data_IF_846797684256
#
_entry.id   IF_846797684256
#
_cell.length_a   1.000
_cell.length_b   1.000
_cell.length_c   1.000
_cell.angle_alpha   90.00
_cell.angle_beta   90.00
_cell.angle_gamma   90.00
#
_symmetry.space_group_name_H-M   'P 1'
#
loop_
_entity.id
_entity.type
_entity.pdbx_description
1 polymer ?
#
# COMPACT_ATOMS: atom_id res chain seq x y z
N UNK A 1 21.37 -4.69 8.08
CA UNK A 1 22.27 -3.26 7.73
C UNK A 1 21.84 -2.42 6.91
N UNK A 2 21.72 -1.40 7.69
CA UNK A 2 21.04 0.07 6.97
C UNK A 2 21.74 0.30 5.80
N UNK A 3 20.49 0.72 4.82
CA UNK A 3 21.15 1.17 3.23
C UNK A 3 21.74 2.20 3.02
N UNK A 4 22.68 2.46 2.65
CA UNK A 4 23.60 3.52 2.19
C UNK A 4 23.00 4.75 1.77
N UNK A 5 21.60 4.10 0.98
CA UNK A 5 20.76 5.99 0.80
C UNK A 5 19.82 6.54 2.22
N UNK A 6 19.56 5.47 2.81
CA UNK A 6 18.82 6.11 4.18
C UNK A 6 19.64 6.47 5.01
N UNK A 7 21.20 6.40 4.94
CA UNK A 7 22.55 7.03 6.02
C UNK A 7 22.41 8.44 5.10
N UNK A 8 22.14 8.60 4.02
CA UNK A 8 22.42 9.90 3.28
C UNK A 8 21.56 10.44 3.51
N UNK A 9 20.15 10.32 3.49
CA UNK A 9 18.96 11.17 3.70
C UNK A 9 18.84 11.44 5.31
N UNK A 10 18.88 10.94 6.34
CA UNK A 10 19.01 11.33 7.92
C UNK A 10 20.15 12.47 7.87
N UNK A 11 21.22 12.41 6.67
CA UNK A 11 22.38 13.77 6.40
C UNK A 11 21.77 14.71 5.95
N UNK A 12 20.91 14.66 5.77
CA UNK A 12 20.70 15.51 4.55
C UNK A 12 20.13 16.88 4.95
N UNK A 13 20.38 18.11 5.08
CA UNK A 13 19.88 19.35 6.11
C UNK A 13 18.54 19.70 5.59
N UNK A 14 18.12 19.34 4.47
CA UNK A 14 16.08 19.76 4.23
C UNK A 14 15.96 19.21 4.99
N UNK A 15 16.01 17.44 4.79
CA UNK A 15 14.46 16.49 4.94
C UNK A 15 15.06 15.30 6.21
N UNK A 16 16.20 15.32 6.95
CA UNK A 16 16.72 14.47 7.95
C UNK A 16 16.04 14.42 9.43
N UNK A 17 15.59 15.63 9.39
CA UNK A 17 14.97 16.46 10.74
C UNK A 17 13.67 15.45 10.56
N UNK A 18 12.96 15.14 9.23
CA UNK A 18 11.59 15.04 8.95
C UNK A 18 12.44 12.67 8.73
N UNK A 19 12.97 12.96 8.13
CA UNK A 19 13.00 11.57 7.81
C UNK A 19 13.26 10.13 9.01
N UNK A 20 13.85 11.15 10.27
CA UNK A 20 14.25 10.66 11.53
C UNK A 20 12.88 10.08 12.32
N UNK A 21 11.90 10.73 11.48
CA UNK A 21 10.44 10.56 12.26
C UNK A 21 9.46 9.45 11.05
N UNK A 22 9.95 8.70 11.20
CA UNK A 22 9.63 7.29 10.73
C UNK A 22 8.39 6.99 11.62
N UNK A 23 6.87 6.65 11.20
CA UNK A 23 6.00 6.05 11.95
C UNK A 23 6.25 4.35 11.13
N UNK A 24 6.28 3.64 11.71
CA UNK A 24 6.81 2.29 11.63
C UNK A 24 5.74 1.26 11.57
N UNK A 25 4.92 1.19 12.16
CA UNK A 25 3.80 0.48 12.90
C UNK A 25 2.46 0.41 13.16
N UNK A 26 1.39 -0.24 12.81
CA UNK A 26 0.15 0.44 13.06
C UNK A 26 0.15 1.14 14.39
N UNK A 27 0.41 0.41 15.48
CA UNK A 27 0.09 1.09 16.65
C UNK A 27 0.76 2.66 16.99
N UNK A 28 2.12 2.45 16.51
CA UNK A 28 2.61 4.64 16.32
C UNK A 28 1.31 5.42 15.81
N UNK A 29 0.97 4.41 14.58
CA UNK A 29 -0.27 5.52 13.97
C UNK A 29 -1.18 5.33 14.63
N UNK A 30 -1.51 4.40 15.17
CA UNK A 30 -3.44 4.55 15.99
C UNK A 30 -2.96 5.71 17.13
N UNK A 31 -1.72 5.68 17.77
CA UNK A 31 -1.59 6.38 18.94
C UNK A 31 -1.89 8.18 18.56
N UNK A 32 -1.24 8.36 17.27
CA UNK A 32 -1.46 9.99 16.55
C UNK A 32 -2.51 10.34 15.82
N UNK A 33 -3.73 9.56 15.55
CA UNK A 33 -4.15 9.14 14.17
C UNK A 33 -5.50 10.68 14.04
N UNK A 34 -5.95 10.67 15.15
CA UNK A 34 -7.36 11.61 15.86
C UNK A 34 -6.85 13.19 15.28
N UNK A 35 -5.86 13.97 15.64
CA UNK A 35 -5.23 14.84 15.60
C UNK A 35 -4.39 15.20 14.86
N UNK A 36 -4.48 14.23 13.22
CA UNK A 36 -3.59 14.28 12.20
C UNK A 36 -4.06 14.50 10.66
N UNK A 37 -3.73 15.19 10.10
CA UNK A 37 -4.15 15.48 8.31
C UNK A 37 -2.56 14.71 8.07
N UNK A 38 -3.26 14.11 6.55
CA UNK A 38 -2.49 13.22 6.13
C UNK A 38 -2.11 13.97 4.36
N UNK A 39 -1.41 14.06 4.07
CA UNK A 39 -0.68 14.11 2.68
C UNK A 39 0.06 13.31 2.13
N UNK A 40 -0.83 12.17 1.09
CA UNK A 40 0.01 11.25 0.11
C UNK A 40 0.62 11.96 -1.02
N UNK A 41 2.05 11.22 -1.59
CA UNK A 41 2.97 11.62 -2.61
C UNK A 41 2.98 11.02 -3.63
N UNK A 42 2.76 10.63 -4.88
CA UNK A 42 3.11 10.05 -5.40
C UNK A 42 3.84 10.44 -7.18
N UNK A 43 4.62 9.57 -7.81
CA UNK A 43 5.35 10.46 -8.71
C UNK A 43 5.49 9.45 -9.90
N UNK A 44 5.20 9.65 -10.93
CA UNK A 44 5.28 8.74 -12.26
C UNK A 44 6.35 9.34 -12.69
N UNK A 45 7.35 8.04 -12.93
CA UNK A 45 8.71 9.00 -13.32
C UNK A 45 9.30 8.15 -14.97
N UNK A 46 10.42 8.86 -15.51
CA UNK A 46 10.84 8.50 -17.13
C UNK A 46 11.59 8.03 -16.78
N UNK A 47 12.45 7.17 -17.00
CA UNK A 47 13.94 6.57 -17.13
C UNK A 47 14.23 7.49 -18.77
N UNK A 48 15.32 8.63 -18.76
CA UNK A 48 15.91 8.94 -19.98
C UNK A 48 16.68 7.92 -20.11
N UNK A 49 16.36 6.61 -20.87
CA UNK A 49 18.03 6.31 -21.64
C UNK A 49 18.68 7.21 -22.53
N UNK A 50 20.05 7.54 -22.04
CA UNK A 50 20.84 6.22 -21.30
C UNK A 50 21.19 7.00 -20.22
N UNK A 51 21.23 7.68 -19.75
CA UNK A 51 21.12 8.64 -18.56
C UNK A 51 20.33 7.28 -17.48
N UNK A 52 21.41 6.52 -15.89
CA UNK A 52 20.34 6.48 -15.10
C UNK A 52 19.15 7.21 -14.63
N UNK A 53 19.50 8.65 -14.54
CA UNK A 53 18.69 9.74 -13.55
C UNK A 53 17.08 9.35 -14.40
N UNK A 54 16.35 8.65 -12.86
CA UNK A 54 14.59 9.04 -13.39
C UNK A 54 14.03 10.27 -13.53
N UNK A 55 13.79 10.77 -14.10
CA UNK A 55 12.67 12.62 -13.91
C UNK A 55 11.37 12.36 -13.85
N UNK A 56 11.00 12.92 -13.16
CA UNK A 56 9.33 12.77 -12.43
C UNK A 56 8.81 13.52 -13.77
N UNK A 57 7.34 12.52 -14.48
CA UNK A 57 6.88 13.17 -15.25
C UNK A 57 5.23 13.55 -14.85
N UNK A 58 5.32 12.60 -13.71
CA UNK A 58 3.81 13.77 -13.38
C UNK A 58 4.33 13.17 -11.68
N UNK A 59 3.56 14.73 -10.91
CA UNK A 59 3.63 14.18 -9.47
C UNK A 59 2.38 14.45 -8.78
N UNK A 60 1.57 13.61 -7.95
CA UNK A 60 0.59 13.68 -7.50
C UNK A 60 0.44 13.54 -6.40
N UNK A 61 -0.48 14.15 -5.48
CA UNK A 61 -0.92 14.60 -4.48
C UNK A 61 -2.18 14.32 -4.03
N UNK A 62 -2.33 14.12 -3.05
CA UNK A 62 -3.56 13.70 -2.19
C UNK A 62 -3.79 14.14 -1.04
N UNK A 63 -4.58 15.41 -0.29
CA UNK A 63 -4.88 15.42 1.16
C UNK A 63 -6.30 15.01 1.67
N UNK A 64 -6.09 15.07 2.80
CA UNK A 64 -6.86 14.18 3.63
C UNK A 64 -6.82 14.79 5.11
N UNK A 65 -7.88 15.79 5.68
CA UNK A 65 -7.88 16.51 6.67
C UNK A 65 -7.99 15.47 8.06
N UNK A 66 -8.06 14.60 7.95
CA UNK A 66 -8.48 13.77 8.90
C UNK A 66 -9.11 12.34 8.44
N UNK A 67 -8.11 11.18 9.10
CA UNK A 67 -8.61 9.90 8.96
C UNK A 67 -10.03 9.32 9.71
N UNK A 68 -11.13 9.48 9.58
CA UNK A 68 -12.25 8.90 9.90
C UNK A 68 -12.14 7.38 10.34
N UNK A 69 -11.40 7.03 11.69
CA UNK A 69 -11.41 5.57 11.63
C UNK A 69 -12.65 4.43 11.69
N UNK A 70 -12.65 3.16 11.04
CA UNK A 70 -13.95 2.63 10.94
C UNK A 70 -13.67 1.11 11.73
N UNK A 71 -14.51 0.63 12.46
CA UNK A 71 -14.19 -0.75 13.23
C UNK A 71 -14.36 -1.93 12.37
N UNK A 72 -14.85 -1.81 10.93
CA UNK A 72 -15.75 -2.36 9.95
C UNK A 72 -15.02 -2.70 8.87
N UNK A 73 -14.92 -3.93 8.07
CA UNK A 73 -14.57 -4.13 7.02
C UNK A 73 -14.82 -3.83 6.03
N UNK A 74 -13.94 -3.46 5.06
CA UNK A 74 -14.35 -1.99 4.06
C UNK A 74 -14.61 -3.32 2.67
N UNK A 75 -15.95 -2.56 2.42
CA UNK A 75 -17.01 -2.97 1.18
C UNK A 75 -16.97 -1.28 0.66
N UNK A 76 -16.17 -0.64 -0.07
CA UNK A 76 -16.09 1.00 -0.29
C UNK A 76 -15.51 1.07 -1.68
N UNK A 77 -15.92 1.85 -2.69
CA UNK A 77 -15.50 2.34 -3.69
C UNK A 77 -14.29 3.32 -3.82
N UNK A 78 -13.30 3.48 -4.68
CA UNK A 78 -12.68 5.07 -4.21
C UNK A 78 -12.89 5.70 -4.41
N UNK A 79 -14.63 6.12 -5.50
CA UNK A 79 -15.30 7.15 -5.30
C UNK A 79 -15.56 7.58 -3.89
N UNK A 80 -16.24 6.75 -3.00
CA UNK A 80 -16.87 7.00 -2.28
C UNK A 80 -16.11 6.90 -0.86
N UNK A 81 -14.78 6.36 -0.77
CA UNK A 81 -13.97 6.96 0.62
C UNK A 81 -13.49 8.22 0.08
N UNK A 82 -13.33 8.79 -0.94
CA UNK A 82 -12.52 9.85 -1.62
C UNK A 82 -13.62 11.17 -0.89
N UNK A 83 -15.12 10.87 -1.18
CA UNK A 83 -15.97 11.91 -0.77
C UNK A 83 -15.97 11.95 0.65
N UNK A 84 -15.80 10.56 1.52
CA UNK A 84 -16.34 10.57 2.51
C UNK A 84 -14.97 10.97 4.08
N UNK A 85 -13.93 10.75 3.15
CA UNK A 85 -12.68 11.28 3.55
C UNK A 85 -12.31 12.36 3.62
N UNK A 86 -12.99 13.38 2.88
CA UNK A 86 -12.97 14.94 2.03
C UNK A 86 -11.54 14.91 1.38
N UNK A 87 -11.35 13.82 0.46
CA UNK A 87 -9.89 13.90 -0.11
C UNK A 87 -9.81 14.73 -1.25
N UNK A 88 -9.00 15.97 -1.03
CA UNK A 88 -8.66 16.96 -2.14
C UNK A 88 -7.36 16.25 -3.08
N UNK A 89 -7.10 15.81 -4.30
CA UNK A 89 -6.31 14.98 -5.01
C UNK A 89 -6.06 16.15 -6.46
N UNK A 90 -4.94 16.10 -6.67
CA UNK A 90 -4.22 16.90 -7.70
C UNK A 90 -2.93 15.96 -8.50
N UNK A 91 -2.60 16.21 -9.97
CA UNK A 91 -1.89 15.56 -10.46
C UNK A 91 -0.94 16.76 -11.38
N UNK A 92 -0.10 16.84 -11.58
CA UNK A 92 0.71 18.14 -12.10
C UNK A 92 1.89 17.42 -13.00
N UNK A 93 1.65 17.52 -14.01
CA UNK A 93 2.90 17.12 -15.52
C UNK A 93 3.91 17.91 -14.86
N UNK A 94 5.32 17.65 -14.71
CA UNK A 94 6.34 18.01 -14.58
C UNK A 94 7.42 18.08 -15.76
N UNK A 95 7.09 19.43 -16.49
CA UNK A 95 7.36 19.70 -18.39
C UNK A 95 9.12 20.00 -18.21
N UNK A 96 9.50 18.99 -18.76
CA UNK A 96 11.41 20.06 -18.63
C UNK A 96 11.25 20.72 -19.42
N UNK A 97 11.31 21.98 -19.86
CA UNK A 97 11.88 22.47 -21.32
C UNK A 97 11.94 21.94 -22.50
N UNK A 98 13.18 20.99 -22.33
CA UNK A 98 13.56 20.39 -23.43
C UNK A 98 13.10 18.85 -24.63
N UNK A 99 11.07 19.32 -23.60
CA UNK A 99 9.84 18.27 -24.59
C UNK A 99 9.18 19.25 -25.29
N UNK A 100 9.36 20.31 -26.02
CA UNK A 100 8.35 20.87 -27.33
C UNK A 100 8.69 19.76 -28.73
N UNK A 101 9.09 18.63 -28.59
CA UNK A 101 9.14 17.88 -29.67
C UNK A 101 7.57 16.83 -29.74
N UNK A 102 7.06 16.18 -30.49
CA UNK A 102 6.11 15.57 -30.64
C UNK A 102 6.37 13.57 -30.22
N UNK A 103 6.24 13.41 -29.27
CA UNK A 103 6.53 12.50 -28.81
C UNK A 103 6.16 11.04 -29.68
N UNK A 104 6.79 10.32 -29.86
CA UNK A 104 6.89 8.67 -30.80
C UNK A 104 6.40 8.04 -29.15
N UNK A 105 5.24 7.39 -29.65
CA UNK A 105 5.30 6.16 -28.62
C UNK A 105 6.36 5.88 -27.69
N UNK A 106 6.43 5.80 -26.80
CA UNK A 106 7.70 4.81 -25.76
C UNK A 106 7.50 5.09 -24.73
N UNK A 107 7.39 3.58 -24.27
CA UNK A 107 7.38 2.28 -23.12
C UNK A 107 6.95 3.35 -21.91
N UNK A 108 6.05 3.72 -21.40
CA UNK A 108 5.04 4.14 -20.21
C UNK A 108 5.33 3.17 -18.81
N UNK A 109 6.56 2.86 -17.80
CA UNK A 109 6.22 1.95 -17.10
C UNK A 109 6.04 2.63 -15.26
N UNK A 110 5.07 2.87 -14.98
CA UNK A 110 4.42 2.69 -13.73
C UNK A 110 5.17 2.36 -12.49
N UNK A 111 5.73 3.16 -11.91
CA UNK A 111 7.52 2.83 -11.22
C UNK A 111 6.63 2.96 -10.00
N UNK A 112 5.70 2.08 -9.29
CA UNK A 112 5.03 2.00 -8.66
C UNK A 112 5.89 1.98 -6.53
N UNK A 113 5.33 2.56 -5.92
CA UNK A 113 5.56 2.18 -4.66
C UNK A 113 5.88 0.86 -4.26
N UNK A 114 7.26 0.29 -4.40
CA UNK A 114 7.29 -1.24 -3.65
C UNK A 114 7.75 -2.75 -5.01
N UNK A 115 8.01 -2.60 -5.79
CA UNK A 115 8.34 -3.42 -6.78
C UNK A 115 9.73 -3.79 -6.38
N UNK A 116 10.03 -4.92 -6.55
CA UNK A 116 10.58 -6.25 -5.67
C UNK A 116 11.84 -5.73 -4.88
N UNK A 117 12.17 -6.83 -3.76
CA UNK A 117 13.61 -6.53 -3.30
C UNK A 117 14.94 -6.78 -3.60
N UNK A 118 14.93 -6.63 -4.68
CA UNK A 118 16.27 -6.16 -5.22
C UNK A 118 16.86 -4.61 -5.37
N UNK A 119 18.44 -4.57 -5.31
CA UNK A 119 19.17 -3.02 -5.32
C UNK A 119 18.55 -1.97 -6.17
N UNK A 120 17.02 -1.89 -6.83
CA UNK A 120 16.70 -1.25 -7.92
C UNK A 120 16.04 0.25 -6.48
N UNK A 121 15.81 -0.51 -5.11
CA UNK A 121 15.16 0.48 -4.41
C UNK A 121 15.66 1.39 -3.46
N UNK A 122 17.12 1.07 -3.69
CA UNK A 122 17.61 2.39 -3.29
C UNK A 122 17.55 3.84 -4.10
N UNK A 123 17.34 3.51 -5.13
CA UNK A 123 16.81 4.99 -6.34
C UNK A 123 15.89 5.41 -6.15
N UNK A 124 14.59 4.40 -6.17
CA UNK A 124 13.32 5.31 -5.84
C UNK A 124 12.90 5.55 -4.55
N UNK A 125 13.15 5.17 -3.89
CA UNK A 125 13.06 6.28 -2.61
C UNK A 125 13.86 7.33 -2.09
N UNK A 126 15.43 7.33 -3.25
CA UNK A 126 15.94 8.61 -3.60
C UNK A 126 15.34 9.45 -4.27
N UNK A 127 14.86 9.35 -5.27
CA UNK A 127 13.97 10.01 -5.96
C UNK A 127 12.84 10.80 -5.57
N UNK A 128 12.09 10.15 -5.03
CA UNK A 128 11.07 10.85 -4.17
C UNK A 128 10.90 12.10 -3.07
N UNK A 129 12.53 11.30 -1.95
CA UNK A 129 12.75 12.27 -1.30
C UNK A 129 13.83 13.31 -1.84
N UNK A 130 14.49 13.09 -2.86
CA UNK A 130 15.15 13.86 -4.05
C UNK A 130 14.30 14.87 -4.36
N UNK A 131 12.82 14.56 -4.45
CA UNK A 131 12.01 15.19 -4.66
C UNK A 131 11.65 16.11 -3.75
N UNK A 132 11.03 15.95 -2.43
CA UNK A 132 11.03 16.45 -1.33
C UNK A 132 12.05 17.55 -1.44
N UNK A 133 13.29 16.97 -0.93
CA UNK A 133 14.51 18.03 -0.98
C UNK A 133 14.42 19.24 -1.85
N UNK A 134 13.65 19.16 -3.26
CA UNK A 134 13.96 20.42 -3.53
C UNK A 134 12.46 21.37 -2.82
N UNK A 135 12.19 20.68 -2.20
CA UNK A 135 10.86 21.72 -0.90
C UNK A 135 11.67 21.94 0.22
N UNK A 136 12.34 23.08 0.39
CA UNK A 136 12.78 22.43 2.35
C UNK A 136 11.79 23.77 2.95
N UNK A 137 10.70 24.19 2.32
CA UNK A 137 9.72 24.60 2.87
C UNK A 137 8.93 24.01 3.64
N UNK A 138 8.16 23.33 2.37
CA UNK A 138 6.76 21.99 2.97
C UNK A 138 7.42 21.29 3.59
N UNK A 139 8.95 20.42 3.57
CA UNK A 139 8.76 19.72 4.58
C UNK A 139 9.04 20.23 6.31
N UNK A 140 8.99 21.57 6.26
CA UNK A 140 8.76 22.20 7.62
C UNK A 140 7.34 21.44 7.91
N UNK A 141 6.05 21.79 7.59
CA UNK A 141 5.06 21.66 7.59
C UNK A 141 4.57 19.97 8.45
N UNK A 142 5.38 19.14 7.87
CA UNK A 142 5.10 17.71 8.55
C UNK A 142 5.84 17.49 9.70
N UNK A 143 5.10 16.75 10.33
CA UNK A 143 5.61 16.23 12.05
C UNK A 143 6.24 14.79 12.09
N UNK A 144 5.66 14.06 10.88
CA UNK A 144 6.16 12.17 10.63
C UNK A 144 6.19 12.04 9.01
N UNK A 145 6.44 11.13 9.04
CA UNK A 145 6.46 10.66 7.55
C UNK A 145 6.52 9.16 7.50
N UNK A 146 5.29 8.49 6.90
CA UNK A 146 5.43 6.26 6.67
C UNK A 146 5.12 6.24 5.46
N UNK A 147 5.23 4.97 5.60
CA UNK A 147 5.50 4.18 4.52
C UNK A 147 4.58 3.04 4.63
N UNK A 148 3.55 3.03 3.71
CA UNK A 148 2.21 2.36 3.76
C UNK A 148 2.45 0.65 3.43
N UNK A 149 3.54 0.49 2.88
CA UNK A 149 4.12 -0.72 2.54
C UNK A 149 4.46 -1.55 3.40
N UNK A 150 5.29 -0.22 4.83
CA UNK A 150 6.05 -1.00 5.29
C UNK A 150 5.09 -0.66 6.64
N UNK A 151 3.69 0.15 6.85
CA UNK A 151 2.56 -0.39 7.97
C UNK A 151 1.80 -1.68 7.66
N UNK A 152 2.16 -1.74 6.32
CA UNK A 152 1.30 -3.24 5.65
C UNK A 152 2.04 -4.62 6.15
N UNK A 153 3.27 -4.49 6.18
CA UNK A 153 4.29 -5.14 6.32
C UNK A 153 4.77 -5.28 7.64
N UNK A 154 4.40 -4.46 8.88
CA UNK A 154 3.93 -4.66 10.25
C UNK A 154 2.85 -5.42 10.57
N UNK A 155 1.66 -5.46 10.01
CA UNK A 155 0.35 -5.95 9.76
C UNK A 155 0.27 -7.31 9.53
N UNK A 156 1.39 -7.56 8.48
CA UNK A 156 2.05 -9.21 7.89
C UNK A 156 3.20 -9.35 7.90
N UNK A 157 3.89 -9.85 8.53
CA UNK A 157 5.27 -10.09 8.82
C UNK A 157 5.94 -11.02 8.47
N UNK A 158 5.14 -11.98 7.77
CA UNK A 158 5.86 -12.99 7.14
C UNK A 158 5.48 -13.14 5.79
N UNK A 159 6.14 -12.57 4.42
CA UNK A 159 6.21 -13.00 3.42
C UNK A 159 6.05 -11.69 2.24
N UNK A 160 6.19 -12.40 0.75
CA UNK A 160 5.51 -11.31 0.00
C UNK A 160 4.33 -10.61 -0.28
N UNK A 161 4.27 -9.73 0.55
CA UNK A 161 3.27 -8.20 0.33
C UNK A 161 3.26 -8.19 -0.89
N UNK A 162 1.70 -8.58 -1.69
CA UNK A 162 1.01 -7.60 -2.80
C UNK A 162 1.65 -5.91 -2.79
N UNK A 163 1.40 -5.75 -4.42
CA UNK A 163 2.19 -4.53 -4.83
C UNK A 163 0.30 -3.67 -3.72
N UNK A 164 0.31 -3.01 -3.83
CA UNK A 164 -0.67 -1.72 -3.17
C UNK A 164 -2.00 -2.04 -3.56
N UNK A 165 -1.91 -1.93 -5.17
CA UNK A 165 -3.50 -2.19 -5.52
C UNK A 165 -3.50 -3.89 -5.39
N UNK A 166 -2.81 -4.39 -5.50
CA UNK A 166 -3.52 -5.79 -5.00
C UNK A 166 -3.51 -6.50 -3.91
N UNK A 167 -3.18 -5.45 -2.65
CA UNK A 167 -3.51 -5.27 -1.48
C UNK A 167 -4.89 -4.59 -0.91
N UNK A 168 -5.09 -3.41 -1.70
CA UNK A 168 -6.21 -2.82 -1.82
C UNK A 168 -7.72 -3.89 -2.11
N UNK A 169 -7.47 -4.59 -3.69
CA UNK A 169 -8.38 -5.32 -3.93
C UNK A 169 -8.67 -6.83 -2.46
N UNK A 170 -7.54 -7.37 -2.21
CA UNK A 170 -7.71 -8.24 -0.90
C UNK A 170 -8.64 -7.70 -0.13
N UNK A 171 -8.49 -6.39 0.23
CA UNK A 171 -8.96 -5.83 1.34
C UNK A 171 -10.95 -4.92 0.74
N UNK A 172 -10.75 -5.44 -0.15
CA UNK A 172 -12.30 -5.44 -0.17
C UNK A 172 -12.25 -4.04 -1.51
N UNK A 173 -11.89 -3.66 -1.88
CA UNK A 173 -11.60 -2.61 -3.15
C UNK A 173 -12.27 -3.16 -4.21
N UNK A 174 -13.22 -2.09 -5.19
CA UNK A 174 -13.46 -3.10 -6.75
C UNK A 174 -11.59 -3.17 -7.43
N UNK A 175 -11.97 -3.76 -7.85
CA UNK A 175 -10.84 -3.99 -9.06
C UNK A 175 -11.09 -2.71 -10.16
N UNK A 176 -11.90 -2.68 -10.56
CA UNK A 176 -12.57 -1.47 -11.49
C UNK A 176 -11.78 0.17 -10.70
N UNK A 177 -11.75 0.21 -9.86
CA UNK A 177 -11.44 1.47 -8.96
C UNK A 177 -9.82 1.63 -8.61
N UNK A 178 -9.01 0.62 -8.77
CA UNK A 178 -7.69 0.09 -8.71
C UNK A 178 -7.04 -0.20 -9.73
N UNK A 179 -7.67 -0.47 -11.08
CA UNK A 179 -7.27 -0.67 -12.49
C UNK A 179 -8.06 0.23 -13.56
N UNK A 180 -7.65 1.85 -13.45
CA UNK A 180 -8.29 2.11 -14.35
C UNK A 180 -7.55 1.93 -15.25
N UNK A 181 -7.84 1.17 -16.58
CA UNK A 181 -7.43 0.83 -17.78
C UNK A 181 -6.77 1.78 -18.58
N UNK A 182 -5.52 1.87 -18.22
CA UNK A 182 -4.33 2.34 -19.68
C UNK A 182 -3.72 3.74 -18.93
N UNK A 183 -4.21 4.90 -17.88
CA UNK A 183 -3.49 5.98 -17.82
C UNK A 183 -3.13 5.67 -16.26
N UNK A 184 -1.89 5.71 -15.79
CA UNK A 184 -1.25 5.51 -14.45
C UNK A 184 -1.47 7.32 -14.19
N UNK A 185 -2.28 7.56 -12.76
CA UNK A 185 -2.15 9.26 -12.91
C UNK A 185 -1.10 9.51 -11.25
N UNK A 186 -0.45 9.49 -10.85
CA UNK A 186 -0.10 9.82 -9.96
C UNK A 186 -1.06 10.26 -9.06
N UNK A 187 -1.55 11.09 -8.94
CA UNK A 187 -2.83 11.77 -8.18
C UNK A 187 -3.87 10.35 -7.42
N UNK A 188 -4.62 9.85 -8.45
CA UNK A 188 -5.56 8.86 -8.24
C UNK A 188 -4.46 7.92 -7.64
N UNK A 189 -2.83 7.45 -7.76
CA UNK A 189 -2.41 6.39 -6.95
C UNK A 189 -1.54 7.18 -5.26
N UNK A 190 -1.66 8.20 -5.03
CA UNK A 190 -1.50 9.19 -4.11
C UNK A 190 -2.83 8.60 -2.94
N UNK A 191 -4.27 9.05 -3.90
CA UNK A 191 -5.55 8.58 -2.89
C UNK A 191 -5.87 7.11 -2.99
N UNK A 192 -5.34 6.08 -3.87
CA UNK A 192 -4.78 4.67 -3.26
C UNK A 192 -4.12 4.55 -2.25
N UNK A 193 -3.03 5.46 -2.22
CA UNK A 193 -2.06 5.02 -0.76
C UNK A 193 -2.52 5.28 0.22
N UNK A 194 -4.06 6.29 0.35
CA UNK A 194 -4.69 7.22 1.68
C UNK A 194 -5.57 6.14 1.96
N UNK A 195 -6.29 5.60 1.04
CA UNK A 195 -7.37 3.99 1.24
C UNK A 195 -6.51 3.14 1.73
N UNK A 196 -4.73 2.56 1.28
CA UNK A 196 -4.61 1.46 1.63
C UNK A 196 -4.30 1.58 3.13
N UNK A 197 -3.46 3.24 3.43
CA UNK A 197 -3.37 3.37 4.97
C UNK A 197 -4.70 3.31 5.83
N UNK A 198 -5.94 3.66 5.26
CA UNK A 198 -6.77 3.86 6.25
C UNK A 198 -7.51 1.94 5.96
N UNK A 199 -7.02 1.31 5.34
CA UNK A 199 -7.83 0.08 5.16
C UNK A 199 -6.53 -1.09 6.24
N UNK A 200 -5.78 -0.87 6.41
CA UNK A 200 -4.54 -1.57 7.13
C UNK A 200 -4.89 -1.52 8.92
N UNK A 201 -5.65 -0.34 9.01
CA UNK A 201 -5.56 0.29 10.75
C UNK A 201 -6.98 -0.54 10.93
N UNK A 202 -8.15 -0.89 10.16
CA UNK A 202 -8.73 -2.06 10.61
C UNK A 202 -8.35 -3.52 11.15
N UNK A 203 -8.48 -4.05 12.19
CA UNK A 203 -8.43 -5.33 12.90
C UNK A 203 -8.70 -6.33 12.03
N UNK A 204 -9.84 -6.55 11.21
CA UNK A 204 -10.66 -7.58 10.62
C UNK A 204 -9.42 -7.53 9.30
N UNK A 205 -9.21 -6.17 8.23
CA UNK A 205 -8.53 -6.40 7.15
C UNK A 205 -6.93 -6.77 7.49
N UNK A 206 -7.02 -6.30 8.75
CA UNK A 206 -5.25 -7.16 9.38
C UNK A 206 -5.39 -8.82 9.18
N UNK A 207 -6.51 -8.97 9.58
CA UNK A 207 -6.40 -10.67 10.09
C UNK A 207 -6.78 -11.01 8.68
N UNK A 208 -7.56 -10.30 7.68
CA UNK A 208 -7.54 -10.83 5.83
C UNK A 208 -6.31 -10.84 5.90
N UNK A 209 -5.39 -10.36 5.63
CA UNK A 209 -4.24 -10.34 5.13
C UNK A 209 -3.31 -11.34 5.56
N UNK A 210 -3.21 -11.59 6.96
CA UNK A 210 -2.61 -12.58 7.59
C UNK A 210 -3.24 -13.72 7.23
N UNK A 211 -4.46 -13.86 7.28
CA UNK A 211 -5.41 -15.10 6.64
C UNK A 211 -4.79 -15.34 5.38
N UNK A 212 -4.40 -14.62 3.70
CA UNK A 212 -4.28 -14.77 2.69
C UNK A 212 -2.91 -15.12 2.34
N UNK A 213 -2.02 -14.34 3.26
CA UNK A 213 -0.42 -14.66 3.78
C UNK A 213 -0.14 -16.33 4.31
N UNK A 214 -0.73 -17.01 5.15
CA UNK A 214 -0.75 -18.16 5.49
C UNK A 214 -1.12 -19.31 3.92
N UNK A 215 -2.20 -18.87 3.66
CA UNK A 215 -3.21 -19.54 2.44
C UNK A 215 -1.75 -19.95 1.45
N UNK A 216 -1.37 -18.64 1.56
CA UNK A 216 -0.08 -18.67 0.23
C UNK A 216 1.08 -19.68 0.47
N UNK A 217 1.55 -19.47 2.17
CA UNK A 217 2.54 -20.13 2.51
C UNK A 217 2.16 -21.59 2.56
N UNK A 218 1.01 -22.27 1.95
CA UNK A 218 0.61 -23.43 2.37
C UNK A 218 0.68 -24.13 0.68
N UNK A 219 -0.22 -23.08 -0.31
CA UNK A 219 0.29 -23.24 -1.30
C UNK A 219 1.88 -23.64 -2.15
N UNK A 220 2.71 -22.73 -1.56
CA UNK A 220 3.65 -22.65 -1.91
C UNK A 220 4.97 -23.84 -2.42
N UNK A 221 4.97 -24.53 -1.35
CA UNK A 221 5.93 -25.65 -1.12
C UNK A 221 4.83 -26.79 -1.86
N UNK A 222 3.62 -27.04 -2.02
CA UNK A 222 2.69 -27.82 -2.64
C UNK A 222 3.07 -28.21 -4.32
N UNK A 223 4.07 -28.41 -5.07
CA UNK A 223 4.56 -28.52 -6.21
C UNK A 223 3.10 -29.31 -6.72
N UNK A 224 2.22 -29.03 -7.67
CA UNK A 224 1.47 -29.91 -8.60
C UNK A 224 -0.16 -30.24 -8.05
N UNK A 225 -0.29 -30.16 -7.15
CA UNK A 225 -1.84 -29.71 -7.08
C UNK A 225 -2.61 -28.61 -7.67
N UNK A 226 -3.25 -29.16 -8.92
CA UNK A 226 -4.32 -27.95 -9.35
C UNK A 226 -5.95 -27.62 -8.62
N UNK A 227 -5.19 -27.28 -7.41
CA UNK A 227 -6.25 -27.07 -6.26
C UNK A 227 -7.19 -25.90 -6.80
N UNK A 228 -6.99 -25.36 -7.60
CA UNK A 228 -7.58 -24.08 -8.24
C UNK A 228 -8.63 -24.68 -8.99
N UNK A 229 -8.80 -26.06 -9.67
CA UNK A 229 -9.33 -26.78 -10.90
C UNK A 229 -10.66 -27.11 -10.31
N UNK A 230 -10.47 -27.39 -8.78
CA UNK A 230 -10.99 -27.86 -8.05
C UNK A 230 -11.89 -27.56 -7.19
N UNK A 231 -12.72 -26.68 -7.18
CA UNK A 231 -13.52 -26.10 -6.51
C UNK A 231 -14.72 -26.93 -5.46
N UNK A 232 -14.22 -26.87 -4.52
CA UNK A 232 -14.76 -27.87 -3.04
C UNK A 232 -15.88 -26.69 -2.34
N UNK A 233 -16.99 -26.96 -2.44
CA UNK A 233 -17.77 -26.53 -0.95
C UNK A 233 -18.24 -27.43 0.14
N UNK A 234 -17.66 -27.19 1.31
CA UNK A 234 -18.00 -27.49 2.47
C UNK A 234 -19.55 -27.63 2.97
N UNK A 235 -20.47 -27.70 3.42
CA UNK A 235 -21.38 -27.43 4.18
C UNK A 235 -21.14 -27.77 5.71
N UNK A 236 -20.92 -26.75 6.62
CA UNK A 236 -20.48 -26.37 7.58
C UNK A 236 -22.40 -26.62 8.60
N UNK A 237 -22.48 -27.30 9.41
CA UNK A 237 -23.68 -27.42 10.40
C UNK A 237 -23.22 -28.15 11.86
N UNK A 238 -23.57 -27.43 12.88
CA UNK A 238 -23.67 -27.59 14.01
C UNK A 238 -24.62 -29.01 13.97
N UNK A 239 -24.74 -29.94 15.08
CA UNK A 239 -24.98 -31.03 15.30
C UNK A 239 -26.74 -30.83 15.58
N UNK A 240 -27.31 -29.73 16.37
CA UNK A 240 -28.68 -29.07 16.42
C UNK A 240 -29.11 -28.58 15.27
N UNK A 241 -28.47 -28.06 14.18
CA UNK A 241 -29.01 -27.54 13.03
C UNK A 241 -29.09 -25.76 13.68
N UNK A 242 -28.52 -25.45 14.65
CA UNK A 242 -28.59 -23.72 14.61
C UNK A 242 -27.41 -23.43 14.13
N UNK A 243 -27.45 -21.94 14.38
CA UNK A 243 -26.44 -20.95 13.48
C UNK A 243 -24.99 -21.64 13.98
N UNK A 244 -24.01 -21.34 13.43
CA UNK A 244 -22.64 -21.64 13.34
C UNK A 244 -22.74 -20.70 14.79
N UNK A 245 -21.70 -20.88 15.94
CA UNK A 245 -21.20 -19.94 16.77
C UNK A 245 -20.67 -18.63 16.32
N UNK A 246 -20.45 -17.50 17.20
CA UNK A 246 -20.04 -16.15 16.56
C UNK A 246 -18.80 -16.46 16.64
N UNK A 247 -17.90 -17.23 17.07
CA UNK A 247 -16.79 -17.55 16.90
C UNK A 247 -16.28 -18.41 15.52
N UNK A 248 -16.74 -18.79 15.11
CA UNK A 248 -17.05 -19.08 13.64
C UNK A 248 -18.27 -18.98 12.55
N UNK A 249 -18.28 -17.95 12.80
CA UNK A 249 -19.74 -17.17 12.19
C UNK A 249 -18.95 -16.48 10.81
N UNK A 250 -17.74 -16.18 10.47
CA UNK A 250 -17.22 -15.93 9.26
C UNK A 250 -16.28 -16.66 8.77
N UNK A 251 -16.05 -16.30 7.45
CA UNK A 251 -14.95 -17.18 6.61
C UNK A 251 -13.24 -17.19 7.52
N UNK A 252 -13.14 -15.98 7.72
CA UNK A 252 -12.11 -15.70 8.99
C UNK A 252 -11.56 -16.29 10.15
N UNK A 253 -12.63 -15.97 10.92
CA UNK A 253 -12.99 -17.04 12.56
C UNK A 253 -12.88 -18.44 11.47
N UNK A 254 -13.43 -19.38 10.93
CA UNK A 254 -13.65 -20.50 10.69
C UNK A 254 -12.39 -20.72 10.35
N UNK A 255 -11.12 -20.51 9.56
CA UNK A 255 -9.75 -20.12 8.64
C UNK A 255 -8.65 -20.32 9.90
N UNK A 256 -9.18 -19.07 10.75
CA UNK A 256 -8.33 -19.27 12.29
C UNK A 256 -7.94 -20.37 12.92
N UNK A 257 -9.77 -20.93 12.88
CA UNK A 257 -9.68 -22.49 13.72
C UNK A 257 -9.01 -23.57 13.08
N UNK A 258 -8.93 -23.61 11.88
CA UNK A 258 -8.59 -24.64 11.05
C UNK A 258 -6.95 -24.72 11.32
N UNK A 259 -6.73 -23.19 10.85
CA UNK A 259 -5.18 -23.11 10.98
C UNK A 259 -4.42 -23.10 12.40
N UNK A 260 -4.89 -23.12 13.16
CA UNK A 260 -4.36 -23.17 14.59
C UNK A 260 -4.52 -24.66 15.26
N UNK A 261 -5.90 -26.05 13.98
CA UNK A 261 -5.38 -26.84 14.63
C UNK A 261 -4.71 -27.12 13.24
N UNK A 262 -4.28 -26.78 12.00
CA UNK A 262 -3.06 -27.55 11.58
C UNK A 262 -2.02 -27.03 12.04
N UNK A 263 -1.48 -25.98 12.74
CA UNK A 263 0.02 -26.01 13.27
C UNK A 263 0.35 -26.37 14.15
N UNK A 264 -0.93 -26.79 14.42
CA UNK A 264 -0.29 -27.76 15.88
C UNK A 264 0.26 -29.36 15.78
N UNK A 265 -0.36 -30.14 14.41
CA UNK A 265 0.10 -31.10 13.62
C UNK A 265 1.25 -31.26 12.84
N UNK A 266 2.04 -30.38 12.89
CA UNK A 266 3.44 -30.24 12.08
C UNK A 266 4.42 -29.55 12.84
#
# INVERSE_FOLDING_TARGET
MESQWRRSLRQHPDVGSLFGKEIASTDTLRMGIEDSAFVALDTELRRSLPSTIAIPLQVGVAYMPSLEYRNEPFHDSLQNFTQRQHILASATTVMNDMQRQPLRQTERRSMRFGHDLSTELGEFYSAKWSFLAQFPRLTRHFSAWLDVKRIIHDAIPQGKTAGLRGTLTILGYPRTDTNRHGQHNAGDDAVITLAALEAVLVPENQATLRFKQLCRQIILPQERLDLLKWPFAANIRTLDHAALPESLNSAVKLSERFFADYVQDV
#
